data_IF_090599050660
#
_entry.id   IF_090599050660
#
_cell.length_a   1.000
_cell.length_b   1.000
_cell.length_c   1.000
_cell.angle_alpha   90.00
_cell.angle_beta   90.00
_cell.angle_gamma   90.00
#
_symmetry.space_group_name_H-M   'P 1'
#
loop_
_entity.id
_entity.type
_entity.pdbx_description
1 polymer ?
#
# COMPACT_ATOMS: atom_id res chain seq x y z
N UNK A 1 -11.68 5.09 20.61
CA UNK A 1 -11.20 3.28 20.28
C UNK A 1 -11.99 2.54 20.15
N UNK A 2 -12.04 1.81 19.54
CA UNK A 2 -12.94 0.68 18.79
C UNK A 2 -12.94 -0.65 20.14
N UNK A 3 -13.04 -0.56 21.09
CA UNK A 3 -13.22 -1.47 22.61
C UNK A 3 -13.98 -2.33 21.70
N UNK A 4 -14.36 -2.59 20.41
CA UNK A 4 -15.36 -3.87 19.78
C UNK A 4 -14.10 -4.74 19.10
N UNK A 5 -13.03 -3.75 18.59
CA UNK A 5 -11.84 -4.53 17.90
C UNK A 5 -10.75 -5.00 18.48
N UNK A 6 -10.91 -4.26 20.26
CA UNK A 6 -9.62 -4.50 21.14
C UNK A 6 -10.06 -6.32 21.95
N UNK A 7 -11.81 -6.11 21.80
CA UNK A 7 -12.08 -7.28 22.50
C UNK A 7 -11.78 -8.95 21.84
N UNK A 8 -12.13 -8.52 20.40
CA UNK A 8 -12.24 -9.56 19.12
C UNK A 8 -10.71 -9.65 19.06
N UNK A 9 -9.78 -8.41 19.41
CA UNK A 9 -8.22 -8.91 19.22
C UNK A 9 -7.85 -9.97 20.30
N UNK A 10 -7.88 -9.68 21.49
CA UNK A 10 -8.19 -10.37 22.72
C UNK A 10 -8.74 -11.80 22.77
N UNK A 11 -9.90 -11.94 22.23
CA UNK A 11 -11.00 -13.49 22.02
C UNK A 11 -9.64 -13.93 21.24
N UNK A 12 -9.28 -13.74 20.02
CA UNK A 12 -8.52 -14.17 18.89
C UNK A 12 -7.52 -14.54 19.18
N UNK A 13 -6.38 -13.84 20.11
CA UNK A 13 -5.19 -14.13 20.64
C UNK A 13 -5.39 -15.38 21.69
N UNK A 14 -6.42 -15.39 22.81
CA UNK A 14 -6.45 -16.39 23.74
C UNK A 14 -6.98 -17.54 23.11
N UNK A 15 -8.15 -17.29 22.48
CA UNK A 15 -8.94 -18.58 21.51
C UNK A 15 -7.58 -19.37 20.86
N UNK A 16 -6.62 -18.68 20.30
CA UNK A 16 -5.95 -19.30 19.46
C UNK A 16 -4.32 -19.87 20.17
N UNK A 17 -4.18 -18.91 21.31
CA UNK A 17 -3.16 -19.80 22.58
C UNK A 17 -3.94 -20.94 23.13
N UNK A 18 -5.07 -20.80 23.69
CA UNK A 18 -5.56 -22.37 24.32
C UNK A 18 -5.96 -23.27 22.91
N UNK A 19 -6.01 -23.29 21.76
CA UNK A 19 -6.13 -23.64 20.99
C UNK A 19 -4.85 -24.81 20.59
N UNK A 20 -3.53 -23.84 20.92
CA UNK A 20 -2.55 -24.40 20.71
C UNK A 20 -1.98 -25.34 21.77
N UNK A 21 -2.36 -24.84 23.01
CA UNK A 21 -1.98 -25.47 24.23
C UNK A 21 -2.89 -26.99 24.24
N UNK A 22 -3.98 -26.93 23.75
CA UNK A 22 -5.07 -27.92 23.98
C UNK A 22 -4.52 -29.07 23.34
N UNK A 23 -3.91 -28.87 21.70
CA UNK A 23 -4.11 -29.59 20.56
C UNK A 23 -2.55 -30.40 21.09
N UNK A 24 -1.60 -29.99 22.15
CA UNK A 24 0.03 -30.00 22.27
C UNK A 24 -0.68 -30.94 23.51
N UNK A 25 -1.53 -30.65 24.46
CA UNK A 25 -2.00 -31.65 25.75
C UNK A 25 -2.43 -32.95 25.00
N UNK A 26 -3.26 -32.30 24.15
CA UNK A 26 -4.29 -33.59 23.75
C UNK A 26 -3.12 -35.00 23.08
N UNK A 27 -3.00 -34.49 22.40
CA UNK A 27 -1.67 -35.27 21.46
C UNK A 27 -0.69 -36.27 22.77
N UNK A 28 -0.50 -35.34 24.08
CA UNK A 28 0.36 -36.24 24.63
C UNK A 28 -0.36 -36.83 25.71
N UNK A 29 -1.39 -36.63 25.79
CA UNK A 29 -2.53 -37.80 26.62
C UNK A 29 -2.72 -38.53 25.88
N UNK A 30 -2.93 -38.50 24.30
CA UNK A 30 -2.83 -40.11 23.44
C UNK A 30 -1.66 -40.98 23.50
N UNK A 31 -1.08 -40.51 23.67
CA UNK A 31 0.46 -40.87 24.01
C UNK A 31 0.20 -42.25 25.16
N UNK A 32 0.01 -43.81 24.45
CA UNK A 32 0.29 -44.98 25.88
C UNK A 32 1.61 -44.86 26.83
N UNK A 33 1.14 -44.86 27.92
CA UNK A 33 2.57 -45.06 28.60
C UNK A 33 3.81 -45.63 28.09
N UNK A 34 3.29 -47.21 27.77
CA UNK A 34 4.42 -47.86 27.07
C UNK A 34 5.14 -47.61 25.56
N UNK A 35 4.71 -46.65 25.41
CA UNK A 35 5.15 -45.94 24.04
C UNK A 35 5.92 -44.73 24.14
N UNK A 36 5.65 -43.66 25.56
CA UNK A 36 6.50 -42.74 25.72
C UNK A 36 7.74 -43.14 26.38
N UNK A 37 7.87 -44.61 26.79
CA UNK A 37 9.08 -45.01 27.36
C UNK A 37 10.12 -46.12 25.96
N UNK A 38 9.81 -46.03 25.13
CA UNK A 38 10.21 -46.68 24.19
C UNK A 38 11.11 -45.46 23.74
N UNK A 39 12.68 -46.10 23.41
CA UNK A 39 13.25 -45.07 22.75
C UNK A 39 12.73 -45.10 21.27
N UNK A 40 12.80 -43.85 20.78
CA UNK A 40 12.97 -43.37 19.47
C UNK A 40 13.23 -43.94 18.40
N UNK A 41 12.14 -45.04 17.49
CA UNK A 41 13.00 -45.95 16.37
C UNK A 41 13.61 -45.27 15.63
N UNK A 42 14.80 -46.03 15.18
CA UNK A 42 15.68 -45.36 13.91
C UNK A 42 15.19 -44.98 12.74
N UNK A 43 15.46 -43.65 12.57
CA UNK A 43 15.20 -43.00 11.66
C UNK A 43 15.15 -43.86 10.12
N UNK A 44 13.86 -43.84 9.84
CA UNK A 44 13.96 -44.34 8.13
C UNK A 44 14.47 -42.86 7.48
N UNK A 45 15.42 -43.92 6.57
CA UNK A 45 16.30 -43.74 5.57
C UNK A 45 15.27 -43.05 4.95
N UNK A 46 14.61 -42.34 3.87
CA UNK A 46 13.68 -42.35 2.65
C UNK A 46 14.89 -41.28 1.88
N UNK A 47 14.90 -41.80 0.27
CA UNK A 47 15.60 -40.64 -0.31
C UNK A 47 14.86 -39.27 -0.37
N UNK A 48 15.45 -38.09 -0.02
CA UNK A 48 15.12 -36.44 -0.08
C UNK A 48 14.26 -36.37 -1.18
N UNK A 49 13.09 -35.44 -1.69
CA UNK A 49 12.84 -34.80 -2.84
C UNK A 49 13.78 -34.31 -3.69
N UNK A 50 14.59 -34.16 -2.98
CA UNK A 50 15.57 -33.29 -3.61
C UNK A 50 17.05 -34.24 -4.26
N UNK A 51 17.57 -35.56 -3.43
CA UNK A 51 18.01 -36.70 -3.80
C UNK A 51 17.21 -37.46 -5.27
N UNK A 52 15.85 -37.43 -5.16
CA UNK A 52 15.18 -38.01 -6.43
C UNK A 52 15.63 -36.88 -7.53
N UNK A 53 15.32 -35.93 -7.33
CA UNK A 53 15.72 -34.87 -8.74
C UNK A 53 17.18 -34.52 -8.74
N UNK A 54 18.47 -35.08 -8.64
CA UNK A 54 19.41 -35.54 -8.94
C UNK A 54 20.50 -34.08 -8.16
N UNK A 55 19.88 -33.31 -7.80
CA UNK A 55 20.42 -31.67 -7.39
C UNK A 55 21.11 -32.15 -6.27
N UNK A 56 21.59 -33.17 -5.40
CA UNK A 56 21.99 -33.94 -4.43
C UNK A 56 24.03 -32.98 -4.95
N UNK A 57 24.41 -32.80 -6.50
CA UNK A 57 26.01 -32.71 -6.82
C UNK A 57 26.13 -31.29 -6.42
N UNK A 58 24.77 -30.02 -6.04
CA UNK A 58 25.25 -28.56 -6.12
C UNK A 58 25.20 -28.38 -4.41
N UNK A 59 24.74 -29.34 -3.41
CA UNK A 59 24.55 -28.81 -1.50
C UNK A 59 25.93 -29.48 -1.01
N UNK A 60 26.21 -28.82 -0.26
CA UNK A 60 27.47 -29.15 0.80
C UNK A 60 26.50 -30.50 1.73
N UNK A 61 27.71 -31.15 2.44
CA UNK A 61 26.92 -32.22 3.25
C UNK A 61 26.32 -31.73 4.40
N UNK A 62 26.47 -30.44 4.92
CA UNK A 62 25.51 -30.04 6.00
C UNK A 62 24.02 -29.28 5.46
N UNK A 63 24.39 -28.82 4.08
CA UNK A 63 22.97 -28.25 3.68
C UNK A 63 21.88 -29.56 2.77
N UNK A 64 22.53 -30.53 2.79
CA UNK A 64 21.65 -31.86 2.65
C UNK A 64 20.96 -32.45 3.86
N UNK A 65 21.86 -32.25 4.87
CA UNK A 65 21.27 -32.53 6.23
C UNK A 65 20.32 -31.72 6.89
N UNK A 66 20.28 -30.58 6.53
CA UNK A 66 19.44 -29.69 6.79
C UNK A 66 18.06 -29.69 6.06
N UNK A 67 18.03 -30.01 4.78
CA UNK A 67 17.21 -30.34 3.77
C UNK A 67 16.40 -31.37 4.40
N UNK A 68 16.73 -32.08 4.48
CA UNK A 68 16.39 -34.08 5.26
C UNK A 68 15.60 -33.54 6.12
N UNK A 69 16.51 -32.51 7.09
CA UNK A 69 15.43 -32.34 8.46
C UNK A 69 14.21 -31.57 8.05
N UNK A 70 13.75 -30.69 7.00
CA UNK A 70 13.34 -29.90 6.76
C UNK A 70 11.61 -30.85 6.41
N UNK A 71 11.90 -32.28 5.56
CA UNK A 71 10.83 -33.06 4.87
C UNK A 71 10.66 -33.78 6.10
N UNK A 72 11.21 -33.77 7.07
CA UNK A 72 11.01 -34.78 8.30
C UNK A 72 9.99 -34.25 9.31
N UNK A 73 10.14 -32.78 9.36
CA UNK A 73 9.15 -31.78 9.95
C UNK A 73 8.47 -30.94 9.50
N UNK A 74 7.82 -31.33 8.15
CA UNK A 74 6.84 -30.59 7.52
C UNK A 74 6.20 -29.76 8.25
N UNK A 75 5.38 -29.72 8.96
CA UNK A 75 4.45 -28.78 9.50
C UNK A 75 5.12 -27.77 10.60
N UNK A 76 6.53 -28.08 10.37
CA UNK A 76 7.16 -27.03 12.18
C UNK A 76 7.67 -26.25 10.68
N UNK A 77 8.23 -26.61 9.59
CA UNK A 77 8.67 -26.03 8.31
C UNK A 77 7.64 -24.93 8.22
N UNK A 78 6.57 -25.48 8.07
CA UNK A 78 5.43 -24.80 7.53
C UNK A 78 4.90 -23.91 7.99
N UNK A 79 5.14 -23.78 9.47
CA UNK A 79 4.17 -22.82 10.26
C UNK A 79 5.31 -21.52 10.65
N UNK A 80 6.94 -22.00 10.55
CA UNK A 80 7.98 -21.24 11.05
C UNK A 80 7.78 -20.58 9.50
N UNK A 81 7.98 -20.77 8.32
CA UNK A 81 7.69 -20.12 7.40
C UNK A 81 6.60 -19.25 7.41
N UNK A 82 5.43 -19.59 7.18
CA UNK A 82 4.30 -19.14 7.27
C UNK A 82 4.19 -17.60 8.26
N UNK A 83 5.30 -17.89 9.40
CA UNK A 83 5.23 -16.77 10.54
C UNK A 83 5.97 -15.95 10.11
N UNK A 84 7.45 -16.22 9.14
CA UNK A 84 8.36 -15.15 8.55
C UNK A 84 7.42 -14.65 7.62
N UNK A 85 6.69 -15.27 6.72
CA UNK A 85 6.03 -14.98 5.48
C UNK A 85 4.80 -13.65 5.97
N UNK A 86 4.14 -13.82 7.11
CA UNK A 86 3.26 -12.74 7.87
C UNK A 86 4.27 -11.83 8.27
N UNK A 87 4.70 -11.71 8.76
CA UNK A 87 6.05 -10.74 9.15
C UNK A 87 6.75 -9.93 8.22
N UNK A 88 7.30 -10.68 6.80
CA UNK A 88 7.57 -9.88 5.66
C UNK A 88 6.36 -9.15 5.04
N UNK A 89 5.30 -10.01 5.02
CA UNK A 89 4.16 -9.16 4.52
C UNK A 89 3.28 -7.77 5.36
N UNK A 90 3.53 -7.99 6.44
CA UNK A 90 3.56 -6.97 7.28
C UNK A 90 4.30 -5.67 7.31
N UNK A 91 5.14 -6.05 6.75
CA UNK A 91 6.42 -4.64 6.03
C UNK A 91 5.73 -4.42 5.03
N UNK A 92 5.28 -4.72 4.25
CA UNK A 92 5.07 -4.28 2.60
C UNK A 92 3.87 -3.53 2.98
N UNK A 93 2.95 -3.52 3.66
CA UNK A 93 1.97 -2.65 3.50
C UNK A 93 1.73 -1.32 4.01
N UNK A 94 2.66 -1.15 5.01
CA UNK A 94 2.63 0.70 5.06
C UNK A 94 3.56 1.18 3.67
N UNK A 95 4.47 0.29 3.21
CA UNK A 95 5.35 0.81 2.63
C UNK A 95 4.65 1.06 1.21
N UNK A 96 3.64 -0.19 0.61
CA UNK A 96 2.54 0.35 -0.17
C UNK A 96 2.00 1.34 -0.06
N UNK A 97 1.39 1.84 1.17
CA UNK A 97 0.43 2.73 1.49
C UNK A 97 1.35 3.89 1.29
N UNK A 98 2.36 3.91 1.33
CA UNK A 98 3.49 5.40 1.47
C UNK A 98 3.36 5.46 -0.40
N UNK A 99 3.61 4.36 -0.52
CA UNK A 99 3.83 4.47 -2.56
C UNK A 99 2.83 4.83 -3.16
N UNK A 100 1.56 4.34 -2.70
CA UNK A 100 0.52 4.53 -3.37
C UNK A 100 -0.01 5.95 -3.52
N UNK A 101 0.29 7.02 -2.43
CA UNK A 101 0.25 8.05 -1.66
C UNK A 101 1.36 9.18 -2.61
N UNK A 102 2.66 8.45 -2.33
CA UNK A 102 3.29 9.36 -3.21
C UNK A 102 2.63 8.96 -5.06
N UNK A 103 2.58 8.39 -5.70
CA UNK A 103 2.14 8.41 -6.74
C UNK A 103 0.86 8.97 -6.97
N UNK A 104 -0.27 9.28 -6.34
CA UNK A 104 -1.49 9.59 -6.07
C UNK A 104 -0.96 11.49 -6.17
N UNK A 105 -0.19 11.93 -5.40
CA UNK A 105 0.17 13.08 -5.20
C UNK A 105 0.99 14.01 -6.33
N UNK A 106 1.65 12.53 -6.95
CA UNK A 106 2.15 13.21 -8.33
C UNK A 106 1.33 12.97 -9.56
N UNK A 107 0.34 12.14 -9.75
CA UNK A 107 -0.65 12.13 -10.90
C UNK A 107 -1.11 13.38 -10.37
N UNK A 108 -2.15 13.74 -9.54
CA UNK A 108 -2.84 14.89 -9.28
C UNK A 108 -2.11 16.03 -9.44
N UNK A 109 -1.22 16.44 -8.68
CA UNK A 109 -0.40 17.47 -8.50
C UNK A 109 0.78 17.98 -9.52
N UNK A 110 1.47 16.65 -10.40
CA UNK A 110 2.33 17.13 -11.08
C UNK A 110 1.91 16.92 -12.80
N UNK A 111 1.05 15.94 -12.67
CA UNK A 111 0.36 15.76 -14.30
C UNK A 111 -0.44 16.28 -14.25
N UNK A 112 -1.44 16.08 -13.55
CA UNK A 112 -3.00 16.91 -13.72
C UNK A 112 -2.96 18.60 -13.57
N UNK A 113 -2.75 18.64 -12.37
CA UNK A 113 -2.88 19.89 -12.07
C UNK A 113 -1.46 20.67 -12.32
N UNK A 114 -1.40 21.41 -13.07
CA UNK A 114 -0.03 22.18 -13.55
C UNK A 114 0.02 23.24 -13.31
N UNK A 115 -1.32 23.87 -12.85
CA UNK A 115 -1.42 25.08 -11.80
C UNK A 115 -0.83 25.99 -10.84
N UNK A 116 -0.19 26.81 -10.72
CA UNK A 116 0.29 27.36 -9.14
C UNK A 116 -0.68 27.67 -8.59
N UNK A 117 -2.30 28.49 -8.94
CA UNK A 117 -3.04 28.96 -8.25
C UNK A 117 -4.24 29.03 -9.00
N UNK A 118 -5.23 28.42 -8.29
CA UNK A 118 -6.59 28.11 -8.76
C UNK A 118 -7.23 29.47 -8.35
N UNK A 119 -7.82 30.88 -8.80
CA UNK A 119 -8.68 31.81 -8.30
C UNK A 119 -9.81 31.49 -8.80
N UNK A 120 -10.74 31.81 -7.96
CA UNK A 120 -12.51 31.74 -7.74
C UNK A 120 -13.34 33.18 -7.64
N UNK A 121 -13.97 33.67 -8.33
CA UNK A 121 -14.48 35.26 -8.61
C UNK A 121 -16.21 34.75 -7.69
N UNK A 122 -16.10 35.74 -6.88
CA UNK A 122 -17.28 35.89 -6.11
C UNK A 122 -19.12 35.76 -6.80
N UNK A 123 -18.41 36.68 -7.98
CA UNK A 123 -19.67 36.37 -8.83
C UNK A 123 -19.08 36.02 -10.32
N UNK A 124 -19.99 35.41 -11.20
CA UNK A 124 -19.78 35.22 -12.70
C UNK A 124 -19.06 36.46 -13.49
N UNK A 125 -18.51 36.44 -13.83
CA UNK A 125 -17.87 37.56 -14.70
C UNK A 125 -17.68 37.52 -16.38
N UNK A 126 -17.53 39.09 -16.82
CA UNK A 126 -17.31 38.81 -18.58
C UNK A 126 -16.13 38.46 -18.73
N UNK A 127 -15.59 38.16 -19.96
CA UNK A 127 -13.81 37.62 -20.32
C UNK A 127 -13.19 39.01 -20.17
N UNK A 128 -13.89 40.72 -19.70
CA UNK A 128 -12.83 41.60 -19.49
C UNK A 128 -12.23 41.04 -18.06
N UNK A 129 -13.37 40.38 -17.49
CA UNK A 129 -12.72 40.10 -16.05
C UNK A 129 -11.39 39.15 -15.68
N UNK A 130 -11.03 38.43 -16.70
CA UNK A 130 -10.15 37.16 -17.41
C UNK A 130 -9.35 37.80 -17.39
N UNK A 131 -9.24 38.89 -18.49
CA UNK A 131 -7.62 39.69 -18.87
C UNK A 131 -7.76 40.57 -17.41
N UNK A 132 -8.32 41.04 -16.52
CA UNK A 132 -7.90 41.23 -14.77
C UNK A 132 -7.04 40.72 -14.76
N UNK A 133 -7.30 38.86 -14.48
CA UNK A 133 -6.33 38.32 -13.92
C UNK A 133 -5.13 37.99 -14.72
N UNK A 134 -4.98 37.82 -16.07
CA UNK A 134 -3.49 37.68 -16.83
C UNK A 134 -2.99 39.03 -16.61
N UNK A 135 -3.38 40.01 -16.29
CA UNK A 135 -2.45 41.09 -15.91
C UNK A 135 -2.02 41.40 -14.73
N UNK A 136 -2.34 40.60 -13.71
CA UNK A 136 -1.77 40.63 -12.58
C UNK A 136 -0.38 40.60 -12.64
N UNK A 137 0.51 41.14 -11.69
CA UNK A 137 2.30 40.96 -11.65
C UNK A 137 2.57 39.59 -11.35
N UNK A 138 3.26 39.09 -12.62
CA UNK A 138 4.18 37.61 -12.35
C UNK A 138 3.59 36.36 -13.38
N UNK A 139 2.35 36.60 -13.25
CA UNK A 139 1.44 35.50 -14.18
C UNK A 139 2.10 35.53 -15.67
N UNK A 140 1.92 34.07 -15.79
CA UNK A 140 2.82 33.60 -16.93
C UNK A 140 1.88 33.37 -17.98
N UNK A 141 0.91 32.27 -17.60
CA UNK A 141 -0.34 31.81 -18.22
C UNK A 141 -1.22 31.61 -17.34
N UNK A 142 -2.39 31.98 -18.19
CA UNK A 142 -3.62 32.18 -17.26
C UNK A 142 -4.60 31.07 -18.34
N UNK A 143 -5.41 30.16 -17.46
CA UNK A 143 -6.57 29.71 -18.38
C UNK A 143 -8.02 29.86 -17.75
N UNK A 144 -9.33 30.41 -18.35
CA UNK A 144 -10.29 30.75 -17.94
C UNK A 144 -11.07 29.55 -17.49
N UNK A 145 -11.79 29.24 -16.36
CA UNK A 145 -12.88 28.23 -16.07
C UNK A 145 -14.04 29.07 -15.68
N UNK A 146 -15.31 27.85 -16.49
CA UNK A 146 -16.60 28.55 -15.59
C UNK A 146 -17.32 27.41 -15.20
N UNK A 147 -17.12 26.93 -13.38
CA UNK A 147 -17.66 26.32 -12.79
C UNK A 147 -18.87 26.34 -12.27
N UNK A 148 -19.91 25.82 -12.53
CA UNK A 148 -21.13 25.63 -12.18
C UNK A 148 -21.89 24.77 -11.30
N UNK A 149 -22.40 24.86 -9.83
CA UNK A 149 -22.74 23.99 -8.83
C UNK A 149 -23.81 23.18 -9.95
N UNK A 150 -23.89 21.84 -10.14
CA UNK A 150 -25.36 21.35 -10.56
C UNK A 150 -25.24 19.93 -9.70
N UNK A 151 -26.09 19.50 -10.52
CA UNK A 151 -26.45 18.01 -9.54
C UNK A 151 -26.73 17.44 -11.10
N UNK A 152 -25.68 16.41 -11.17
CA UNK A 152 -25.96 15.22 -11.98
C UNK A 152 -26.86 14.37 -11.57
N UNK A 153 -27.94 13.70 -12.53
CA UNK A 153 -28.42 12.65 -12.51
C UNK A 153 -28.94 11.51 -13.61
N UNK A 154 -28.68 10.33 -13.47
CA UNK A 154 -29.25 9.67 -13.53
C UNK A 154 -30.00 8.15 -13.65
N UNK A 155 -30.83 7.76 -13.97
CA UNK A 155 -32.24 7.26 -13.56
C UNK A 155 -32.37 7.74 -12.09
N UNK A 156 -32.25 7.00 -10.65
CA UNK A 156 -32.80 7.43 -9.31
C UNK A 156 -31.75 7.67 -8.81
N UNK A 157 -30.44 7.88 -9.53
CA UNK A 157 -29.60 8.65 -8.29
C UNK A 157 -28.73 9.45 -9.25
N UNK A 158 -28.42 9.89 -7.56
CA UNK A 158 -27.89 11.55 -7.88
C UNK A 158 -26.60 12.31 -7.16
N UNK A 159 -25.88 13.05 -7.94
CA UNK A 159 -24.55 13.69 -6.84
C UNK A 159 -25.04 15.21 -6.92
N UNK A 160 -24.31 15.79 -6.25
CA UNK A 160 -24.29 17.06 -6.52
C UNK A 160 -23.09 17.80 -6.39
N UNK A 161 -22.31 17.94 -7.52
CA UNK A 161 -21.03 19.00 -7.36
C UNK A 161 -20.80 20.09 -8.53
N UNK A 162 -19.57 20.70 -8.95
CA UNK A 162 -19.63 21.38 -9.80
C UNK A 162 -19.21 20.71 -11.28
N UNK A 163 -20.09 21.54 -12.47
CA UNK A 163 -19.28 21.03 -13.88
C UNK A 163 -18.58 22.33 -14.09
N UNK A 164 -17.46 21.71 -14.37
CA UNK A 164 -16.10 22.96 -14.70
C UNK A 164 -16.03 22.73 -16.30
N UNK A 165 -16.24 23.94 -16.99
CA UNK A 165 -16.28 24.25 -18.52
C UNK A 165 -14.71 24.76 -18.40
N UNK A 166 -14.27 24.31 -19.00
CA UNK A 166 -12.50 24.13 -19.41
C UNK A 166 -12.04 24.78 -20.74
N UNK A 167 -11.36 25.49 -21.19
CA UNK A 167 -10.90 25.09 -22.66
C UNK A 167 -10.39 24.09 -23.43
N UNK A 168 -10.96 23.69 -24.75
CA UNK A 168 -10.30 22.76 -25.30
C UNK A 168 -8.71 23.11 -25.41
N UNK A 169 -8.09 21.89 -24.89
CA UNK A 169 -6.47 21.90 -25.29
C UNK A 169 -5.45 22.53 -24.00
N UNK A 170 -6.78 23.23 -22.76
CA UNK A 170 -5.92 23.70 -21.53
C UNK A 170 -4.96 22.92 -21.07
N UNK A 171 -4.00 23.13 -20.51
CA UNK A 171 -2.20 22.96 -20.26
C UNK A 171 -2.36 22.90 -19.00
N UNK A 172 -3.04 24.00 -17.94
CA UNK A 172 -3.16 24.14 -16.50
C UNK A 172 -4.08 22.88 -15.64
N UNK A 173 -4.53 22.66 -16.05
CA UNK A 173 -5.46 21.30 -15.89
C UNK A 173 -6.09 20.34 -16.93
N UNK A 174 -4.94 19.67 -16.80
CA UNK A 174 -5.16 17.97 -17.87
C UNK A 174 -5.81 17.30 -17.40
N UNK A 175 -6.91 16.97 -18.76
CA UNK A 175 -7.78 15.59 -18.21
C UNK A 175 -7.39 14.65 -18.78
N UNK A 176 -7.17 13.31 -17.56
CA UNK A 176 -6.08 12.14 -18.20
C UNK A 176 -7.10 10.84 -17.45
N UNK A 177 -6.31 9.76 -18.38
CA UNK A 177 -7.29 8.52 -18.54
C UNK A 177 -6.67 7.84 -17.39
N UNK A 178 -7.31 6.68 -17.40
CA UNK A 178 -6.48 5.48 -16.43
C UNK A 178 -5.05 5.11 -16.89
N UNK A 179 -4.51 5.86 -17.63
CA UNK A 179 -3.28 5.70 -18.27
C UNK A 179 -2.36 6.64 -18.28
N UNK A 180 -3.15 7.74 -17.64
CA UNK A 180 -2.25 8.62 -17.52
C UNK A 180 -2.06 9.78 -19.39
N UNK A 181 -2.68 9.12 -20.22
CA UNK A 181 -2.78 9.67 -21.32
C UNK A 181 -4.15 10.95 -21.34
N UNK A 182 -3.28 12.21 -22.06
CA UNK A 182 -4.37 13.35 -22.00
C UNK A 182 -5.42 13.12 -22.61
N UNK A 183 -6.53 13.49 -22.17
CA UNK A 183 -8.05 13.02 -23.09
C UNK A 183 -8.44 14.10 -23.53
N UNK A 184 -8.40 14.65 -24.58
CA UNK A 184 -8.94 15.64 -25.65
C UNK A 184 -10.78 16.05 -24.85
N UNK A 185 -11.14 17.28 -24.91
CA UNK A 185 -12.26 17.36 -24.23
C UNK A 185 -13.41 17.80 -25.38
N UNK A 186 -14.57 17.13 -25.57
CA UNK A 186 -15.28 16.55 -26.79
C UNK A 186 -15.59 18.49 -26.91
N UNK A 187 -15.74 18.78 -27.96
CA UNK A 187 -16.89 20.03 -28.52
C UNK A 187 -18.14 19.85 -28.05
N UNK A 188 -18.59 18.80 -27.76
CA UNK A 188 -19.95 18.99 -27.13
C UNK A 188 -19.99 17.20 -26.58
N UNK A 189 -20.72 17.46 -25.00
CA UNK A 189 -20.66 16.37 -24.28
C UNK A 189 -20.35 16.74 -22.78
N UNK A 190 -20.13 15.77 -21.62
CA UNK A 190 -20.13 15.45 -20.36
C UNK A 190 -18.51 14.69 -20.36
N UNK A 191 -17.93 14.98 -19.54
CA UNK A 191 -16.41 14.24 -19.39
C UNK A 191 -16.75 14.52 -17.53
N UNK A 192 -16.40 13.08 -17.15
CA UNK A 192 -16.32 12.94 -15.57
C UNK A 192 -15.85 12.13 -15.30
N UNK A 193 -15.48 12.10 -14.01
CA UNK A 193 -14.60 10.83 -13.51
C UNK A 193 -15.25 9.49 -13.29
N UNK A 194 -14.61 8.76 -13.71
CA UNK A 194 -15.13 7.15 -13.88
C UNK A 194 -15.76 6.84 -12.49
N UNK A 195 -15.29 7.54 -11.05
CA UNK A 195 -16.00 7.33 -9.98
C UNK A 195 -17.49 8.03 -9.70
N UNK A 196 -17.99 9.33 -10.35
CA UNK A 196 -18.74 9.96 -10.54
C UNK A 196 -19.56 8.94 -11.61
N UNK A 197 -19.00 8.68 -12.87
CA UNK A 197 -20.61 7.55 -13.31
C UNK A 197 -20.62 6.50 -12.80
N UNK A 198 -19.72 5.84 -12.01
CA UNK A 198 -20.26 4.73 -10.99
C UNK A 198 -21.03 5.11 -9.94
N UNK A 199 -21.07 5.90 -9.53
CA UNK A 199 -21.87 6.54 -8.33
C UNK A 199 -23.51 6.87 -8.91
N UNK A 200 -23.37 7.50 -9.83
CA UNK A 200 -24.58 7.46 -10.63
C UNK A 200 -24.80 6.62 -11.28
N UNK A 201 -24.53 5.50 -12.04
CA UNK A 201 -24.63 4.16 -12.41
C UNK A 201 -24.41 4.65 -14.51
N UNK A 202 -23.91 5.93 -14.15
CA UNK A 202 -24.19 6.26 -15.52
C UNK A 202 -22.99 5.42 -16.78
N UNK A 203 -23.21 5.07 -17.82
CA UNK A 203 -21.80 4.81 -18.97
C UNK A 203 -21.64 5.44 -20.11
N UNK A 204 -20.23 5.35 -20.54
CA UNK A 204 -20.04 6.13 -21.47
C UNK A 204 -21.10 6.04 -22.74
N UNK A 205 -21.39 7.48 -23.46
CA UNK A 205 -22.90 7.23 -24.44
C UNK A 205 -24.23 7.04 -24.03
N UNK A 206 -24.48 7.20 -22.62
CA UNK A 206 -25.63 7.75 -21.95
C UNK A 206 -25.73 9.38 -21.67
N UNK A 207 -27.40 9.43 -21.59
CA UNK A 207 -27.65 10.80 -21.39
C UNK A 207 -27.31 11.20 -19.80
N UNK A 208 -27.02 12.18 -19.79
CA UNK A 208 -26.76 12.10 -18.03
C UNK A 208 -27.74 14.10 -17.81
N UNK A 209 -28.73 13.75 -16.86
CA UNK A 209 -29.38 14.79 -16.61
C UNK A 209 -28.58 15.82 -16.22
N UNK A 210 -28.21 16.80 -16.17
CA UNK A 210 -27.38 18.49 -15.24
C UNK A 210 -28.59 18.97 -14.63
N UNK A 211 -29.22 19.19 -13.80
CA UNK A 211 -29.86 20.54 -13.20
C UNK A 211 -28.74 21.27 -12.55
N UNK A 212 -28.99 22.47 -13.17
CA UNK A 212 -27.89 23.45 -12.73
C UNK A 212 -28.61 24.40 -11.80
N UNK A 213 -27.62 24.67 -10.60
CA UNK A 213 -28.23 25.00 -9.10
C UNK A 213 -28.02 26.23 -8.78
N UNK A 214 -27.43 27.23 -9.78
CA UNK A 214 -27.57 28.67 -9.98
C UNK A 214 -28.41 29.60 -11.15
N UNK A 215 -28.41 30.56 -11.15
CA UNK A 215 -28.95 31.60 -12.28
C UNK A 215 -30.48 30.64 -12.34
N UNK A 216 -30.78 30.97 -13.82
CA UNK A 216 -32.11 30.07 -14.65
C UNK A 216 -32.24 28.84 -14.26
N UNK A 217 -31.30 28.25 -13.62
CA UNK A 217 -31.34 26.59 -12.83
C UNK A 217 -32.28 25.82 -14.17
N UNK A 218 -31.38 25.58 -15.37
CA UNK A 218 -32.28 25.13 -16.16
C UNK A 218 -31.93 23.57 -16.09
N UNK A 219 -32.31 22.57 -16.72
CA UNK A 219 -32.29 21.35 -16.60
C UNK A 219 -31.66 20.60 -18.17
N UNK A 220 -30.25 20.39 -18.21
CA UNK A 220 -29.73 19.80 -19.66
C UNK A 220 -29.21 18.45 -19.85
N UNK A 221 -29.69 17.90 -20.71
CA UNK A 221 -29.53 16.70 -21.14
C UNK A 221 -27.94 16.44 -21.89
N UNK A 222 -27.65 15.95 -20.98
CA UNK A 222 -25.68 16.02 -21.91
C UNK A 222 -25.43 14.67 -22.14
N UNK A 223 -25.54 14.09 -23.20
CA UNK A 223 -24.21 12.83 -23.39
C UNK A 223 -23.00 12.76 -22.73
N UNK A 224 -22.75 11.90 -22.08
CA UNK A 224 -21.36 11.38 -21.24
C UNK A 224 -20.57 11.02 -22.49
N UNK A 225 -19.39 11.85 -23.00
CA UNK A 225 -18.44 11.66 -23.92
C UNK A 225 -16.65 10.87 -23.66
N UNK A 226 -16.99 11.16 -22.27
CA UNK A 226 -15.33 10.93 -21.88
C UNK A 226 -15.43 10.48 -20.26
N UNK A 227 -14.35 9.99 -19.94
CA UNK A 227 -14.21 9.17 -18.18
C UNK A 227 -12.72 9.25 -18.20
N UNK A 228 -12.51 10.22 -17.06
CA UNK A 228 -11.54 10.80 -16.51
C UNK A 228 -10.90 10.26 -15.38
N UNK A 229 -9.57 10.07 -14.81
CA UNK A 229 -9.15 9.45 -13.73
C UNK A 229 -8.50 10.78 -12.74
N UNK A 230 -9.39 10.10 -11.93
CA UNK A 230 -9.32 11.56 -10.42
C UNK A 230 -9.14 10.65 -9.62
N UNK A 231 -8.20 10.78 -8.36
CA UNK A 231 -7.56 9.88 -7.28
C UNK A 231 -8.50 10.36 -6.69
N UNK A 232 -8.55 11.90 -6.62
CA UNK A 232 -9.05 12.76 -5.17
C UNK A 232 -10.53 13.72 -5.63
N UNK A 233 -11.38 13.34 -5.47
CA UNK A 233 -12.82 13.28 -4.85
C UNK A 233 -14.10 12.91 -6.11
N UNK A 234 -14.71 13.69 -7.02
CA UNK A 234 -15.34 13.04 -8.04
C UNK A 234 -15.25 14.42 -8.92
N UNK A 235 -15.09 14.92 -10.08
CA UNK A 235 -14.99 15.88 -10.72
C UNK A 235 -15.79 16.03 -12.10
N UNK A 236 -16.46 16.62 -13.30
CA UNK A 236 -16.81 16.77 -13.80
C UNK A 236 -16.59 17.81 -15.28
N UNK A 237 -16.61 17.61 -16.32
CA UNK A 237 -15.68 18.61 -16.99
C UNK A 237 -16.80 18.97 -18.89
N UNK A 238 -16.70 20.00 -18.90
CA UNK A 238 -17.53 20.35 -20.66
C UNK A 238 -16.22 21.24 -21.05
N UNK A 239 -16.16 21.04 -22.19
CA UNK A 239 -16.11 22.31 -23.19
C UNK A 239 -16.54 24.02 -22.57
N UNK A 240 -15.87 24.86 -22.35
CA UNK A 240 -16.49 26.34 -21.52
C UNK A 240 -17.23 26.78 -23.00
N UNK A 241 -17.21 26.62 -24.10
CA UNK A 241 -18.13 27.08 -24.97
C UNK A 241 -19.50 26.33 -24.78
N UNK A 242 -19.15 25.03 -24.88
CA UNK A 242 -20.63 24.35 -24.95
C UNK A 242 -21.09 24.68 -24.08
N UNK A 243 -20.85 24.80 -22.44
CA UNK A 243 -21.15 25.24 -21.40
C UNK A 243 -22.11 26.12 -21.51
N UNK A 244 -21.49 27.43 -21.65
CA UNK A 244 -21.75 28.58 -21.71
C UNK A 244 -23.29 28.86 -22.92
N UNK A 245 -23.73 27.90 -24.13
CA UNK A 245 -24.28 27.89 -24.84
C UNK A 245 -25.27 27.36 -24.52
N UNK A 246 -25.22 26.51 -23.66
CA UNK A 246 -26.30 25.77 -22.76
C UNK A 246 -26.53 26.11 -21.96
N UNK A 247 -26.12 27.25 -21.34
CA UNK A 247 -26.87 27.65 -20.65
C UNK A 247 -27.29 29.16 -20.52
N UNK A 248 -27.07 29.77 -21.96
CA UNK A 248 -27.12 30.68 -22.67
C UNK A 248 -26.40 32.09 -21.90
N UNK A 249 -25.43 32.17 -21.86
CA UNK A 249 -24.64 33.13 -20.96
C UNK A 249 -23.57 33.46 -22.30
N UNK A 250 -22.89 34.71 -22.21
CA UNK A 250 -22.27 35.28 -23.19
C UNK A 250 -20.56 34.47 -22.54
N UNK A 251 -19.55 35.46 -22.70
CA UNK A 251 -18.58 35.27 -22.38
C UNK A 251 -18.06 35.14 -21.02
N UNK A 252 -18.84 34.43 -19.98
CA UNK A 252 -18.85 34.51 -18.71
C UNK A 252 -17.92 33.39 -18.34
N UNK A 253 -17.15 34.11 -17.03
CA UNK A 253 -16.04 32.89 -16.27
C UNK A 253 -16.27 33.42 -15.05
N UNK A 254 -15.95 32.61 -14.16
CA UNK A 254 -16.05 32.63 -12.92
C UNK A 254 -14.38 32.16 -11.85
N UNK A 255 -13.54 31.99 -12.73
CA UNK A 255 -12.15 32.00 -11.69
C UNK A 255 -11.65 31.54 -13.22
N UNK A 256 -9.98 31.04 -12.74
CA UNK A 256 -8.86 30.41 -13.46
C UNK A 256 -7.93 30.20 -13.18
N UNK A 257 -7.04 29.46 -13.87
CA UNK A 257 -5.80 28.63 -13.17
C UNK A 257 -4.64 29.55 -14.02
N UNK A 258 -3.75 29.89 -13.10
CA UNK A 258 -2.74 30.37 -13.16
C UNK A 258 -1.43 29.74 -12.53
N UNK A 259 -0.71 30.25 -13.66
CA UNK A 259 1.08 29.83 -13.24
C UNK A 259 1.66 30.87 -13.21
N UNK A 260 2.43 31.29 -12.26
CA UNK A 260 2.87 32.61 -11.93
C UNK A 260 4.62 32.38 -11.63
N UNK A 261 5.39 33.34 -12.01
CA UNK A 261 6.52 33.70 -11.96
C UNK A 261 7.06 33.50 -10.34
N UNK A 262 8.11 32.30 -10.24
CA UNK A 262 8.56 32.44 -8.43
C UNK A 262 8.91 33.60 -7.59
N UNK A 263 9.72 34.63 -8.66
CA UNK A 263 10.55 35.46 -8.58
C UNK A 263 9.70 36.86 -8.25
N UNK A 264 8.12 36.95 -8.69
CA UNK A 264 7.46 37.92 -8.50
C UNK A 264 5.77 37.33 -7.74
N UNK A 265 5.87 36.16 -6.80
CA UNK A 265 4.94 35.92 -6.28
C UNK A 265 4.68 36.48 -5.31
N UNK A 266 5.40 37.41 -4.02
CA UNK A 266 5.32 38.35 -3.53
C UNK A 266 4.01 39.36 -4.32
N UNK A 267 4.37 40.01 -5.08
CA UNK A 267 3.99 40.58 -5.66
C UNK A 267 2.70 40.71 -6.07
N UNK A 268 2.36 39.66 -7.11
CA UNK A 268 1.12 38.46 -7.16
C UNK A 268 0.40 38.36 -5.78
N UNK A 269 1.00 37.48 -4.93
CA UNK A 269 -0.30 37.41 -3.69
C UNK A 269 -0.52 39.11 -3.09
N UNK A 270 0.45 40.00 -3.01
CA UNK A 270 0.15 41.29 -2.94
C UNK A 270 -1.61 41.60 -3.78
N UNK A 271 -1.16 41.65 -4.39
CA UNK A 271 -2.64 42.34 -5.72
C UNK A 271 -3.58 41.39 -5.47
N UNK A 272 -3.65 39.67 -5.88
CA UNK A 272 -4.62 39.49 -5.91
C UNK A 272 -5.18 39.50 -4.31
N UNK A 273 -4.77 39.79 -3.29
CA UNK A 273 -5.73 40.08 -2.48
C UNK A 273 -6.08 41.25 -2.02
N UNK A 274 -5.92 42.46 -2.83
CA UNK A 274 -6.40 43.66 -3.11
C UNK A 274 -7.55 43.77 -4.15
N UNK A 275 -7.68 42.48 -4.62
CA UNK A 275 -8.49 42.34 -6.22
C UNK A 275 -9.73 41.88 -5.61
N UNK A 276 -10.65 43.19 -5.09
CA UNK A 276 -12.08 42.67 -4.59
C UNK A 276 -12.85 41.38 -4.92
N UNK A 277 -13.19 41.16 -5.72
CA UNK A 277 -13.86 40.35 -6.75
C UNK A 277 -13.23 38.72 -6.50
N UNK A 278 -12.09 38.49 -5.84
CA UNK A 278 -11.61 37.36 -5.72
C UNK A 278 -12.40 36.60 -4.33
N UNK A 279 -13.02 35.54 -4.62
CA UNK A 279 -13.79 34.81 -3.55
C UNK A 279 -13.02 34.08 -2.46
N UNK A 280 -12.11 33.02 -3.39
CA UNK A 280 -11.13 32.18 -3.06
C UNK A 280 -9.74 32.03 -3.64
N UNK A 281 -8.29 31.81 -3.39
CA UNK A 281 -7.09 31.94 -4.41
C UNK A 281 -6.84 30.38 -3.40
N UNK A 282 -6.61 29.28 -4.16
CA UNK A 282 -6.18 28.09 -3.96
C UNK A 282 -4.71 28.02 -4.57
N UNK A 283 -3.62 28.42 -3.33
CA UNK A 283 -2.52 27.96 -3.59
C UNK A 283 -1.71 26.47 -3.42
N UNK A 284 -1.96 25.69 -4.61
CA UNK A 284 -1.21 24.24 -5.22
C UNK A 284 0.18 24.13 -4.04
N UNK A 285 1.15 24.53 -3.98
CA UNK A 285 2.10 24.63 -2.55
C UNK A 285 1.53 24.32 -1.59
N UNK A 286 0.40 25.11 -0.95
CA UNK A 286 0.35 25.27 0.17
C UNK A 286 -1.04 24.30 0.67
N UNK A 287 -2.03 23.66 -0.64
CA UNK A 287 -2.55 22.82 -0.56
C UNK A 287 -1.86 21.05 -0.30
N UNK A 288 -0.83 21.01 -1.14
CA UNK A 288 0.12 20.12 -1.36
C UNK A 288 1.13 20.25 0.01
N UNK A 289 1.49 20.56 0.87
CA UNK A 289 1.86 21.12 1.66
C UNK A 289 1.29 20.16 2.95
N UNK A 290 -0.05 21.29 3.14
CA UNK A 290 -1.12 20.87 4.68
C UNK A 290 -1.43 19.33 4.17
N UNK A 291 -1.86 18.90 3.07
CA UNK A 291 -1.79 17.25 2.64
C UNK A 291 -0.59 16.24 3.15
N UNK A 292 0.69 16.78 2.88
CA UNK A 292 1.97 15.94 2.72
C UNK A 292 2.23 16.23 4.71
N UNK A 293 1.73 17.26 5.17
CA UNK A 293 1.99 17.24 6.83
C UNK A 293 1.27 16.61 7.47
N UNK A 294 -0.09 16.15 7.35
CA UNK A 294 -1.37 15.23 7.81
C UNK A 294 -1.11 14.53 7.61
N UNK A 295 -0.90 13.80 6.03
CA UNK A 295 -0.73 12.03 5.65
C UNK A 295 0.72 11.74 6.14
N UNK A 296 1.68 12.71 6.15
CA UNK A 296 3.10 11.95 5.87
C UNK A 296 3.38 11.80 7.34
N UNK A 297 3.08 12.87 8.33
CA UNK A 297 3.04 12.28 9.72
C UNK A 297 2.00 11.14 10.79
N UNK A 298 1.03 11.29 10.03
CA UNK A 298 0.27 9.72 10.06
C UNK A 298 0.51 8.37 9.80
N UNK A 299 1.03 8.44 8.73
CA UNK A 299 2.03 7.23 7.72
C UNK A 299 3.04 7.18 8.43
N UNK A 300 3.79 7.77 8.22
CA UNK A 300 5.24 7.93 9.27
C UNK A 300 5.27 6.76 10.25
N UNK A 301 4.31 7.08 11.43
CA UNK A 301 4.37 6.72 12.71
C UNK A 301 3.38 5.52 12.63
N UNK A 302 2.44 5.74 11.51
CA UNK A 302 2.38 3.65 11.28
C UNK A 302 3.21 3.20 11.02
N UNK A 303 4.11 3.55 9.67
CA UNK A 303 5.28 2.90 9.26
C UNK A 303 6.44 2.33 10.04
N UNK A 304 6.60 3.11 11.11
CA UNK A 304 7.59 3.31 12.29
C UNK A 304 7.09 1.78 13.18
N UNK A 305 5.82 1.88 13.78
CA UNK A 305 4.64 0.78 14.41
C UNK A 305 4.74 -0.43 13.91
N UNK A 306 4.73 -0.49 12.60
CA UNK A 306 4.63 -1.37 11.63
C UNK A 306 5.95 -2.32 11.34
N UNK A 307 7.06 -1.61 10.96
CA UNK A 307 8.62 -2.22 11.32
C UNK A 307 8.83 -2.38 12.22
N UNK A 308 8.68 -1.72 13.53
CA UNK A 308 9.53 -2.21 14.97
C UNK A 308 8.51 -4.14 14.75
N UNK A 309 7.19 -4.21 14.86
CA UNK A 309 6.32 -5.05 14.67
C UNK A 309 7.00 -6.50 13.82
N UNK A 310 7.60 -6.06 12.71
CA UNK A 310 7.78 -6.46 11.65
C UNK A 310 9.47 -7.40 12.33
N UNK A 311 10.10 -6.60 12.71
CA UNK A 311 11.54 -6.55 13.16
C UNK A 311 11.26 -7.97 14.48
N UNK A 312 10.37 -7.82 15.46
CA UNK A 312 10.37 -8.34 16.64
C UNK A 312 9.78 -9.76 16.31
N UNK A 313 8.51 -9.80 15.30
CA UNK A 313 7.72 -10.91 15.09
C UNK A 313 8.77 -11.69 14.31
N UNK A 314 9.61 -10.88 12.85
CA UNK A 314 10.88 -12.18 12.43
C UNK A 314 11.96 -12.71 13.74
N UNK A 315 12.52 -11.77 14.05
CA UNK A 315 13.42 -12.21 15.13
C UNK A 315 12.79 -13.28 16.13
N UNK A 316 11.93 -13.18 16.45
CA UNK A 316 11.14 -14.21 17.51
C UNK A 316 10.76 -15.54 17.30
N UNK A 317 10.19 -15.39 15.65
CA UNK A 317 9.86 -16.53 14.96
C UNK A 317 11.13 -17.34 14.89
N UNK A 318 12.38 -16.57 14.03
CA UNK A 318 13.70 -17.08 13.90
C UNK A 318 14.37 -17.79 15.65
N UNK A 319 14.21 -17.28 16.22
CA UNK A 319 15.20 -17.22 17.28
C UNK A 319 14.55 -18.88 18.04
N UNK A 320 13.22 -18.15 18.25
CA UNK A 320 12.31 -19.99 18.73
C UNK A 320 12.54 -20.68 18.05
N UNK A 321 12.30 -21.15 16.70
CA UNK A 321 12.54 -22.06 15.80
C UNK A 321 13.79 -22.76 16.01
N UNK A 322 15.28 -22.06 16.27
CA UNK A 322 16.02 -22.39 16.21
C UNK A 322 16.44 -22.86 18.02
N UNK A 323 16.06 -22.21 18.54
CA UNK A 323 15.98 -22.76 20.12
C UNK A 323 15.18 -24.06 20.54
N UNK A 324 14.02 -24.07 19.93
CA UNK A 324 13.69 -25.32 19.65
C UNK A 324 14.19 -26.69 18.62
N UNK A 325 14.56 -26.10 17.55
CA UNK A 325 15.08 -27.77 17.41
C UNK A 325 16.85 -27.43 17.75
N UNK A 326 17.56 -26.63 18.22
CA UNK A 326 18.71 -26.79 19.63
C UNK A 326 18.31 -27.82 20.68
N UNK A 327 17.25 -27.27 21.25
CA UNK A 327 16.78 -28.06 22.40
C UNK A 327 16.25 -29.76 21.69
N UNK A 328 15.33 -29.64 21.11
CA UNK A 328 15.09 -30.97 20.46
C UNK A 328 16.40 -32.01 19.84
N UNK A 329 17.23 -31.34 19.41
CA UNK A 329 18.53 -32.16 18.48
C UNK A 329 19.91 -32.35 19.33
N UNK A 330 19.71 -31.75 20.62
CA UNK A 330 21.06 -31.26 21.45
C UNK A 330 21.68 -32.48 21.14
N UNK A 331 21.67 -33.85 21.16
CA UNK A 331 22.15 -35.11 21.31
C UNK A 331 22.74 -35.33 19.91
N UNK A 332 22.06 -35.57 18.70
CA UNK A 332 22.37 -35.59 17.56
C UNK A 332 23.68 -34.57 17.16
N UNK A 333 23.44 -33.44 17.63
CA UNK A 333 24.69 -32.23 17.66
C UNK A 333 25.76 -32.60 18.71
N UNK A 334 25.48 -33.25 19.30
CA UNK A 334 26.63 -33.79 20.51
C UNK A 334 27.15 -34.75 19.97
N UNK A 335 26.57 -35.85 19.48
CA UNK A 335 27.19 -37.01 18.70
C UNK A 335 28.21 -36.67 17.13
N UNK A 336 27.39 -35.78 16.60
CA UNK A 336 28.27 -35.04 15.79
C UNK A 336 29.66 -34.49 16.10
N UNK A 337 29.86 -33.96 16.93
CA UNK A 337 30.76 -33.35 18.16
C UNK A 337 32.11 -34.53 18.16
N UNK A 338 31.17 -35.30 18.64
CA UNK A 338 32.19 -36.66 19.03
C UNK A 338 32.92 -37.55 18.21
N UNK A 339 31.74 -37.33 16.80
CA UNK A 339 32.55 -38.14 15.64
C UNK A 339 33.88 -37.57 14.68
N UNK A 340 33.33 -36.12 15.36
CA UNK A 340 34.87 -34.92 14.62
C UNK A 340 34.19 -34.00 14.04
N UNK A 341 33.19 -33.58 14.30
CA UNK A 341 32.73 -32.52 13.08
C UNK A 341 33.39 -31.76 14.02
N UNK A 342 33.61 -29.88 13.75
CA UNK A 342 33.92 -28.79 13.33
C UNK A 342 32.75 -28.23 13.95
N UNK A 343 32.81 -27.31 14.94
CA UNK A 343 32.10 -26.79 15.53
C UNK A 343 31.05 -25.65 14.51
N UNK A 344 31.91 -25.07 13.63
CA UNK A 344 31.18 -24.50 12.45
C UNK A 344 30.45 -25.38 11.58
N UNK A 345 30.85 -26.98 10.91
CA UNK A 345 29.89 -27.46 10.50
C UNK A 345 28.61 -28.01 10.93
N UNK A 346 28.55 -28.04 12.71
CA UNK A 346 27.67 -28.62 13.13
C UNK A 346 26.59 -27.12 13.56
N UNK A 347 27.02 -25.62 13.29
CA UNK A 347 26.31 -25.12 13.26
C UNK A 347 25.91 -24.09 12.42
N UNK A 348 26.39 -24.93 10.91
CA UNK A 348 25.81 -24.84 9.67
C UNK A 348 24.96 -25.74 9.30
N UNK A 349 24.52 -26.94 10.00
CA UNK A 349 23.92 -27.50 9.65
C UNK A 349 22.13 -26.82 10.18
N UNK A 350 22.33 -26.27 11.40
CA UNK A 350 21.19 -25.53 12.29
C UNK A 350 20.99 -24.42 11.57
N UNK A 351 22.24 -23.46 11.33
CA UNK A 351 21.61 -22.16 10.97
C UNK A 351 21.51 -22.32 8.98
N UNK A 352 21.67 -23.23 8.21
CA UNK A 352 21.56 -23.64 7.10
C UNK A 352 19.83 -23.94 6.97
N UNK A 353 19.26 -24.78 8.16
CA UNK A 353 17.75 -25.33 7.85
C UNK A 353 17.53 -24.25 8.06
N UNK A 354 17.85 -23.30 9.11
CA UNK A 354 16.58 -21.99 9.24
C UNK A 354 17.05 -20.89 8.02
N UNK A 355 18.15 -20.71 7.75
CA UNK A 355 18.48 -20.01 6.07
C UNK A 355 17.74 -20.52 5.03
N UNK A 356 17.14 -21.69 4.83
CA UNK A 356 16.04 -22.39 3.78
C UNK A 356 14.92 -21.79 4.12
N UNK A 357 14.63 -21.99 5.16
CA UNK A 357 12.97 -21.42 5.65
C UNK A 357 12.80 -19.81 5.44
N UNK A 358 14.07 -19.11 5.66
CA UNK A 358 13.98 -17.30 6.00
C UNK A 358 13.97 -17.29 3.99
N UNK A 359 14.81 -17.89 3.22
CA UNK A 359 14.48 -17.74 1.82
C UNK A 359 13.39 -18.07 1.48
N UNK A 360 12.80 -19.07 1.80
CA UNK A 360 11.27 -20.09 1.08
C UNK A 360 10.31 -18.46 1.56
N UNK A 361 10.40 -18.23 2.80
CA UNK A 361 9.32 -17.52 3.18
C UNK A 361 9.50 -16.08 2.98
N UNK A 362 10.44 -15.72 2.14
CA UNK A 362 10.88 -14.51 1.47
C UNK A 362 9.57 -14.14 0.39
N UNK A 363 9.69 -14.89 -0.66
CA UNK A 363 8.78 -14.82 -1.87
C UNK A 363 7.26 -14.73 -1.61
N UNK A 364 6.98 -15.90 -0.70
CA UNK A 364 5.39 -16.07 0.06
C UNK A 364 5.05 -14.59 0.51
N UNK A 365 5.96 -14.16 1.64
CA UNK A 365 5.77 -12.84 2.62
C UNK A 365 5.91 -11.84 1.72
N UNK A 366 6.37 -11.44 0.39
CA UNK A 366 6.12 -10.54 -0.60
C UNK A 366 4.44 -10.26 -1.16
N UNK A 367 4.05 -11.71 -1.63
CA UNK A 367 2.95 -11.94 -2.23
C UNK A 367 2.09 -11.93 -1.78
N UNK A 368 2.26 -12.70 -0.18
CA UNK A 368 1.01 -12.19 0.76
C UNK A 368 1.11 -10.85 0.94
N UNK A 369 2.17 -10.18 1.46
CA UNK A 369 1.92 -8.52 1.57
C UNK A 369 0.95 -7.64 0.64
N UNK A 370 1.75 -7.90 -1.08
CA UNK A 370 1.30 -7.53 -1.65
C UNK A 370 0.06 -7.94 -1.59
N UNK A 371 -0.74 -8.90 -1.55
CA UNK A 371 -2.46 -9.81 -1.83
C UNK A 371 -3.06 -8.68 -0.51
N UNK A 372 -2.48 -8.89 0.51
CA UNK A 372 -2.90 -8.02 1.87
C UNK A 372 -3.36 -6.27 1.58
N UNK A 373 -2.28 -5.88 0.65
CA UNK A 373 -2.23 -4.27 0.31
C UNK A 373 -3.08 -4.08 -0.86
N UNK A 374 -3.67 -5.04 -1.41
CA UNK A 374 -4.19 -4.65 -2.28
C UNK A 374 -5.98 -4.58 -1.96
N UNK A 375 -5.80 -6.04 -1.16
CA UNK A 375 -7.18 -6.38 0.15
C UNK A 375 -7.33 -4.96 0.38
N UNK A 376 -6.87 -4.13 1.41
CA UNK A 376 -6.80 -3.03 2.47
C UNK A 376 -7.10 -1.82 1.48
N UNK A 377 -6.56 -1.77 -0.12
CA UNK A 377 -6.58 -0.60 -0.41
C UNK A 377 -8.30 -0.52 -1.47
N UNK A 378 -8.85 -1.86 -1.37
CA UNK A 378 -9.82 -2.07 -2.34
C UNK A 378 -10.89 -1.36 -1.28
N UNK A 379 -10.53 -1.50 -0.14
CA UNK A 379 -11.56 -1.54 1.03
C UNK A 379 -11.61 -0.03 1.47
N UNK A 380 -10.50 0.72 1.57
CA UNK A 380 -10.64 1.99 1.31
C UNK A 380 -10.56 3.06 0.08
N UNK A 381 -11.65 2.71 -0.82
CA UNK A 381 -12.05 3.70 -1.72
C UNK A 381 -12.90 3.71 -1.48
N UNK A 382 -13.13 5.31 -1.12
CA UNK A 382 -14.47 5.89 -1.27
C UNK A 382 -14.55 6.55 -2.34
N UNK A 383 -15.74 7.67 -2.28
CA UNK A 383 -15.81 9.13 -3.09
C UNK A 383 -14.86 9.77 -3.16
N UNK A 384 -14.28 10.31 -2.24
CA UNK A 384 -13.78 11.15 -1.77
C UNK A 384 -12.01 11.38 -1.84
N UNK A 385 -11.22 9.53 -1.70
CA UNK A 385 -10.35 9.52 -2.16
C UNK A 385 -10.27 7.61 -2.83
N UNK A 386 -9.47 7.51 -3.57
CA UNK A 386 -9.06 5.90 -4.19
C UNK A 386 -7.54 6.27 -3.89
N UNK A 387 -6.95 5.03 -3.68
CA UNK A 387 -5.73 4.77 -3.14
C UNK A 387 -5.48 3.93 -4.89
N UNK A 388 -4.49 4.54 -5.44
CA UNK A 388 -4.00 3.64 -6.43
C UNK A 388 -3.19 2.50 -6.15
N UNK A 389 -3.23 1.16 -6.76
CA UNK A 389 -2.28 0.49 -6.24
C UNK A 389 -0.97 0.10 -6.51
N UNK A 390 0.24 0.99 -6.40
CA UNK A 390 1.37 1.22 -6.44
C UNK A 390 2.52 0.60 -5.79
N UNK A 391 3.12 -0.16 -5.62
CA UNK A 391 4.25 -0.29 -4.83
C UNK A 391 5.68 -0.81 -5.63
N UNK A 392 6.37 0.18 -5.19
CA UNK A 392 7.91 0.35 -5.57
C UNK A 392 8.49 -0.71 -5.25
N UNK A 393 10.10 -1.22 -6.22
CA UNK A 393 10.65 -1.85 -5.80
C UNK A 393 11.29 -1.77 -4.58
N UNK A 394 11.38 -0.61 -4.40
CA UNK A 394 12.20 0.01 -2.82
C UNK A 394 11.31 -0.43 -1.66
N UNK A 395 9.84 -0.25 -1.46
CA UNK A 395 9.29 -1.48 -0.59
C UNK A 395 9.55 -2.81 -0.15
N UNK A 396 9.59 -3.23 -1.41
CA UNK A 396 9.85 -4.74 -1.34
C UNK A 396 11.41 -5.17 -1.25
N UNK A 397 12.27 -4.07 -1.38
CA UNK A 397 13.89 -4.43 -1.09
C UNK A 397 13.75 -4.37 0.64
N UNK A 398 13.27 -3.18 1.16
CA UNK A 398 12.97 -2.62 2.49
C UNK A 398 12.91 -4.02 3.32
N UNK A 399 11.78 -4.99 2.96
CA UNK A 399 10.89 -5.41 3.75
C UNK A 399 11.92 -6.50 3.68
N UNK A 400 12.11 -7.02 2.77
CA UNK A 400 13.25 -8.24 2.42
C UNK A 400 14.58 -8.03 3.60
N UNK A 401 15.26 -6.95 3.26
CA UNK A 401 16.16 -6.81 3.99
C UNK A 401 16.33 -6.37 5.74
N UNK A 402 15.26 -5.88 6.27
CA UNK A 402 14.79 -6.09 7.59
C UNK A 402 14.81 -7.15 7.71
N UNK A 403 13.87 -8.15 7.13
CA UNK A 403 13.79 -9.43 7.44
C UNK A 403 14.87 -10.46 7.56
N UNK A 404 16.29 -10.40 6.49
CA UNK A 404 17.12 -10.46 6.27
C UNK A 404 17.90 -10.39 7.86
N UNK A 405 18.06 -8.94 7.94
CA UNK A 405 18.97 -8.36 9.37
C UNK A 405 18.21 -8.74 10.72
N UNK A 406 17.02 -9.34 10.54
CA UNK A 406 16.20 -9.80 11.80
C UNK A 406 17.58 -11.11 11.95
N UNK A 407 16.56 -12.00 11.05
CA UNK A 407 17.39 -13.51 11.13
C UNK A 407 18.87 -13.55 11.19
N UNK A 408 19.74 -12.73 10.38
CA UNK A 408 20.67 -12.67 11.05
C UNK A 408 21.39 -12.54 12.32
N UNK A 409 20.82 -11.35 12.85
CA UNK A 409 20.63 -11.21 14.42
C UNK A 409 20.41 -12.42 15.26
N UNK A 410 18.92 -13.02 14.77
CA UNK A 410 19.08 -14.07 15.30
C UNK A 410 20.23 -15.61 15.30
N UNK A 411 20.88 -15.65 14.03
CA UNK A 411 21.71 -16.52 13.71
C UNK A 411 22.79 -16.18 14.81
N UNK A 412 23.48 -15.09 15.16
CA UNK A 412 24.14 -14.82 15.75
C UNK A 412 24.17 -15.08 16.78
N UNK A 413 23.11 -15.45 17.55
CA UNK A 413 22.73 -15.51 19.18
C UNK A 413 22.98 -16.63 19.25
N UNK A 414 22.03 -17.27 18.03
CA UNK A 414 21.91 -19.27 18.56
C UNK A 414 23.12 -19.76 17.85
N UNK A 415 24.47 -18.84 16.94
CA UNK A 415 25.49 -19.52 16.84
C UNK A 415 26.15 -19.67 18.09
N UNK A 416 26.21 -18.81 19.13
CA UNK A 416 26.92 -18.47 20.60
C UNK A 416 26.09 -19.41 21.25
N UNK A 417 25.12 -19.53 21.16
CA UNK A 417 24.52 -20.59 22.05
C UNK A 417 25.10 -22.10 22.28
N UNK A 418 24.97 -22.38 20.73
CA UNK A 418 25.62 -23.47 20.06
C UNK A 418 27.12 -24.11 20.71
N UNK A 419 27.94 -22.41 20.83
CA UNK A 419 29.39 -22.88 21.56
C UNK A 419 29.15 -22.88 22.59
N UNK A 420 27.91 -22.83 23.52
CA UNK A 420 27.95 -23.14 25.06
C UNK A 420 27.54 -24.51 25.25
N UNK A 421 26.62 -25.10 24.32
CA UNK A 421 26.93 -26.62 24.90
C UNK A 421 27.53 -27.32 25.44
N UNK A 422 27.32 -27.97 26.66
CA UNK A 422 27.59 -28.66 27.51
C UNK A 422 27.55 -30.19 26.85
N UNK A 423 28.70 -30.92 25.92
CA UNK A 423 28.84 -31.99 25.50
C UNK A 423 28.83 -33.13 26.65
N UNK A 424 28.89 -32.89 27.81
CA UNK A 424 29.50 -33.85 28.67
C UNK A 424 27.93 -33.88 29.60
N UNK A 425 27.32 -32.80 29.65
CA UNK A 425 26.44 -32.54 30.59
C UNK A 425 24.81 -33.47 29.52
N UNK A 426 25.00 -33.15 28.33
CA UNK A 426 23.68 -33.73 26.95
C UNK A 426 24.03 -35.11 27.11
N UNK A 427 25.35 -35.91 27.50
CA UNK A 427 25.55 -37.28 26.70
C UNK A 427 25.27 -38.05 28.59
N UNK A 428 25.64 -37.44 29.63
CA UNK A 428 25.39 -37.97 30.99
C UNK A 428 24.27 -38.03 30.97
N UNK A 429 22.90 -36.99 30.66
CA UNK A 429 21.74 -37.10 31.41
C UNK A 429 21.13 -37.94 31.25
N UNK A 430 21.10 -39.19 31.27
CA UNK A 430 20.47 -40.39 30.99
C UNK A 430 21.23 -42.17 31.50
N UNK A 431 22.21 -42.22 32.49
CA UNK A 431 22.47 -42.96 33.38
C UNK A 431 21.25 -43.06 34.86
#
# INVERSE_FOLDING_TARGET
>A
MDYSALALALVVSLGASVAGVLTVVWQAVKLPPAEAMRPEPPADFKPSLFERIGLTKLFSPAMRMALRNIERRPWQALFTSCGLALATGLMVLPGAMSDSIDYLLTFQWNRQQRHDVAVFLTEPGSGSSFHELERLPGVILAEPIRSVPARLRFGHRSRKLSVTGVEPGATLNRLLDAHGAVIELPTEGLVMSEKLAEVIGARLGDTVQVEVLEGRRPVLQVPLRGLVRDFAGVAAFMDIRALRRRLKEGDTINGGFLTVDHLRWNDFMRAIKDTPRSAAVMVKRDQLAAFRETTAKSIGMIRKLYFALAVIVAFGVVYNSARIALSERSRELATLRVVGFRLAEVRGVLIGELAILVLAALPAGLLFGRGLAMFIMASFSTETVRMPIQINASTYSLAVTVVLAAALLSFALVSRMIGKLDLVGVLKARD
#
